data_IF_829696267752
#
_entry.id   IF_829696267752
#
_cell.length_a   1.000
_cell.length_b   1.000
_cell.length_c   1.000
_cell.angle_alpha   90.00
_cell.angle_beta   90.00
_cell.angle_gamma   90.00
#
_symmetry.space_group_name_H-M   'P 1'
#
loop_
_entity.id
_entity.type
_entity.pdbx_description
1 polymer ?
#
# COMPACT_ATOMS: atom_id res chain seq x y z
N UNK A 1 56.34 -14.17 -42.76
CA UNK A 1 55.95 -13.72 -41.77
C UNK A 1 54.63 -14.08 -41.51
N UNK A 2 53.66 -15.13 -41.12
CA UNK A 2 52.28 -15.31 -41.41
C UNK A 2 51.55 -14.87 -40.11
N UNK A 3 50.99 -14.17 -40.08
CA UNK A 3 49.79 -13.60 -38.37
C UNK A 3 49.01 -14.46 -38.72
N UNK A 4 48.37 -15.30 -38.17
CA UNK A 4 47.36 -16.07 -37.87
C UNK A 4 46.74 -15.68 -36.32
N UNK A 5 45.25 -14.40 -37.13
CA UNK A 5 44.82 -13.77 -35.91
C UNK A 5 43.72 -15.03 -35.17
N UNK A 6 43.83 -15.57 -34.10
CA UNK A 6 42.84 -16.36 -33.50
C UNK A 6 42.07 -15.05 -33.40
N UNK A 7 41.00 -15.05 -33.28
CA UNK A 7 39.74 -14.64 -33.45
C UNK A 7 38.72 -15.33 -32.39
N UNK A 8 39.60 -14.99 -30.87
CA UNK A 8 38.66 -15.52 -29.52
C UNK A 8 36.90 -14.89 -29.97
N UNK A 9 36.23 -16.31 -30.46
CA UNK A 9 34.91 -15.51 -30.43
C UNK A 9 34.21 -16.38 -28.63
N UNK A 10 33.97 -15.11 -28.36
CA UNK A 10 33.57 -15.16 -26.64
C UNK A 10 32.40 -15.15 -27.10
N UNK A 11 31.81 -16.36 -26.69
CA UNK A 11 30.34 -16.93 -27.00
C UNK A 11 29.73 -16.50 -25.58
N UNK A 12 29.38 -15.61 -25.27
CA UNK A 12 28.61 -14.97 -24.00
C UNK A 12 27.48 -15.99 -23.88
N UNK A 13 27.47 -16.60 -23.18
CA UNK A 13 26.83 -17.28 -22.27
C UNK A 13 25.62 -16.01 -21.36
N UNK A 14 24.87 -15.19 -22.27
CA UNK A 14 23.93 -14.76 -21.95
C UNK A 14 22.44 -15.71 -20.70
N UNK A 15 23.43 -15.70 -19.81
CA UNK A 15 22.65 -16.72 -18.64
C UNK A 15 21.12 -16.19 -18.34
N UNK A 16 20.40 -16.97 -18.76
CA UNK A 16 18.78 -16.73 -18.95
C UNK A 16 18.21 -16.71 -17.29
N UNK A 17 18.38 -15.60 -17.16
CA UNK A 17 18.36 -15.20 -15.69
C UNK A 17 17.04 -15.08 -15.10
N UNK A 18 16.67 -16.22 -14.97
CA UNK A 18 15.60 -16.14 -14.50
C UNK A 18 14.80 -15.98 -13.19
N UNK A 19 15.25 -14.56 -12.69
CA UNK A 19 15.56 -13.71 -11.69
C UNK A 19 15.33 -12.12 -11.09
N UNK A 20 13.64 -12.56 -12.06
CA UNK A 20 12.61 -10.96 -11.92
C UNK A 20 12.07 -11.06 -11.07
N UNK A 21 11.58 -9.97 -10.96
CA UNK A 21 11.34 -9.48 -9.46
C UNK A 21 9.96 -9.95 -8.90
N UNK A 22 9.81 -10.39 -7.62
CA UNK A 22 8.44 -10.24 -6.86
C UNK A 22 8.22 -9.29 -5.65
N UNK A 23 7.04 -9.12 -5.53
CA UNK A 23 6.95 -8.23 -3.91
C UNK A 23 6.65 -9.77 -3.18
N UNK A 24 7.86 -9.30 -1.56
CA UNK A 24 7.39 -10.37 -0.19
C UNK A 24 6.83 -9.97 0.28
N UNK A 25 6.47 -8.39 0.24
CA UNK A 25 5.70 -7.13 1.61
C UNK A 25 5.31 -6.57 0.75
N UNK A 26 3.94 -6.37 0.98
CA UNK A 26 2.95 -7.22 1.21
C UNK A 26 3.10 -8.49 1.11
N UNK A 27 2.81 -9.83 2.02
CA UNK A 27 3.05 -10.95 1.86
C UNK A 27 2.02 -11.38 0.43
N UNK A 28 2.44 -12.19 -0.66
CA UNK A 28 0.97 -12.40 -1.69
C UNK A 28 0.74 -13.29 -1.41
N UNK A 29 -0.62 -13.59 -1.82
CA UNK A 29 -0.88 -14.79 -2.49
C UNK A 29 -0.56 -16.13 -2.75
N UNK A 30 -0.44 -17.19 -2.57
CA UNK A 30 0.28 -18.68 -3.15
C UNK A 30 1.43 -18.51 -3.44
N UNK A 31 2.16 -17.79 -2.20
CA UNK A 31 3.84 -17.65 -2.13
C UNK A 31 4.68 -18.74 -2.92
N UNK A 32 4.06 -19.93 -2.46
CA UNK A 32 5.05 -21.30 -2.34
C UNK A 32 4.56 -21.41 -4.66
N UNK A 33 4.09 -20.93 -5.04
CA UNK A 33 3.65 -20.75 -6.48
C UNK A 33 4.22 -19.76 -7.13
N UNK A 34 4.10 -18.87 -5.99
CA UNK A 34 4.45 -17.74 -7.31
C UNK A 34 5.60 -17.64 -8.26
N UNK A 35 5.63 -17.58 -9.25
CA UNK A 35 6.60 -17.28 -10.39
C UNK A 35 7.20 -15.61 -10.36
N UNK A 36 7.94 -15.68 -10.32
CA UNK A 36 8.76 -13.90 -10.37
C UNK A 36 8.57 -13.44 -12.05
N UNK A 37 8.40 -14.30 -12.86
CA UNK A 37 8.21 -14.01 -14.54
C UNK A 37 7.10 -12.83 -14.51
N UNK A 38 7.31 -12.13 -15.73
CA UNK A 38 6.31 -10.89 -15.81
C UNK A 38 4.62 -11.79 -16.16
N UNK A 39 3.78 -11.14 -16.09
CA UNK A 39 2.48 -12.05 -16.86
C UNK A 39 2.33 -12.55 -18.70
N UNK A 40 1.81 -13.71 -18.75
CA UNK A 40 2.10 -13.84 -20.19
C UNK A 40 1.45 -12.86 -21.06
N UNK A 41 2.10 -12.66 -22.20
CA UNK A 41 1.89 -12.27 -23.22
C UNK A 41 0.31 -12.14 -23.93
N UNK A 42 -0.21 -13.26 -23.64
CA UNK A 42 -1.51 -13.30 -23.81
C UNK A 42 -2.66 -12.82 -22.84
N UNK A 43 -1.85 -12.74 -21.74
CA UNK A 43 -2.79 -12.24 -20.93
C UNK A 43 -3.69 -13.34 -19.87
N UNK A 44 -3.22 -14.87 -20.63
CA UNK A 44 -3.59 -15.71 -19.91
C UNK A 44 -3.85 -15.58 -17.98
N UNK A 45 -3.23 -15.35 -17.87
CA UNK A 45 -2.46 -15.33 -16.43
C UNK A 45 -2.82 -14.35 -15.78
N UNK A 46 -3.51 -12.62 -16.45
CA UNK A 46 -4.02 -12.09 -15.39
C UNK A 46 -5.58 -11.81 -14.90
N UNK A 47 -5.76 -11.37 -13.87
CA UNK A 47 -4.98 -10.87 -12.87
C UNK A 47 -4.14 -11.84 -12.31
N UNK A 48 -2.93 -11.42 -10.96
CA UNK A 48 -2.71 -11.88 -10.40
C UNK A 48 -1.75 -13.23 -10.62
N UNK A 49 -1.52 -13.34 -11.75
CA UNK A 49 -0.54 -14.47 -12.28
C UNK A 49 -1.50 -15.89 -11.91
N UNK A 50 -2.85 -15.99 -12.76
CA UNK A 50 -3.94 -16.94 -12.76
C UNK A 50 -2.97 -18.63 -12.31
N UNK A 51 -3.29 -19.32 -11.65
CA UNK A 51 -2.54 -20.91 -11.52
C UNK A 51 -3.51 -21.28 -10.26
N UNK A 52 -2.92 -22.73 -9.95
CA UNK A 52 -3.74 -23.96 -9.28
C UNK A 52 -3.23 -22.90 -7.56
N UNK A 53 -3.86 -22.59 -6.91
CA UNK A 53 -4.44 -21.86 -5.87
C UNK A 53 -3.80 -20.44 -5.71
N UNK A 54 -3.55 -19.71 -6.78
CA UNK A 54 -3.71 -18.46 -7.07
C UNK A 54 -4.22 -17.65 -5.56
N UNK A 55 -5.35 -17.77 -5.36
CA UNK A 55 -6.03 -16.94 -4.12
C UNK A 55 -5.73 -17.48 -2.81
N UNK A 56 -4.85 -18.76 -2.57
CA UNK A 56 -4.38 -19.66 -0.97
C UNK A 56 -3.90 -18.44 -0.13
N UNK A 57 -4.15 -18.26 1.02
CA UNK A 57 -3.46 -16.97 1.76
C UNK A 57 -1.72 -18.14 1.99
N UNK A 58 -1.76 -18.87 2.00
CA UNK A 58 -0.15 -19.52 2.69
C UNK A 58 -0.08 -19.25 4.01
N UNK A 59 -1.06 -18.33 4.70
CA UNK A 59 -0.04 -17.84 5.93
C UNK A 59 0.15 -16.41 5.79
N UNK A 60 -0.11 -15.84 4.64
CA UNK A 60 -0.37 -14.45 4.62
C UNK A 60 -1.67 -13.84 5.13
N UNK A 61 -0.95 -12.91 6.37
CA UNK A 61 -1.61 -11.59 6.89
C UNK A 61 -1.05 -9.89 7.06
N UNK A 62 -2.08 -9.67 6.09
CA UNK A 62 -1.29 -8.19 5.44
C UNK A 62 -2.40 -7.41 6.50
N UNK A 63 -2.30 -6.73 7.66
CA UNK A 63 -3.24 -6.14 8.59
C UNK A 63 -2.79 -4.96 8.40
N UNK A 64 -3.70 -3.40 7.41
CA UNK A 64 -3.00 -2.25 6.62
C UNK A 64 -4.18 -1.22 7.94
N UNK A 65 -3.42 -0.10 8.86
CA UNK A 65 -4.61 0.67 9.25
C UNK A 65 -4.74 1.56 7.75
N UNK A 66 -6.24 1.70 8.10
CA UNK A 66 -6.36 3.36 7.24
C UNK A 66 -6.00 4.62 7.79
N UNK A 67 -5.22 5.62 6.57
CA UNK A 67 -4.68 6.69 6.52
C UNK A 67 -3.15 6.13 7.36
N UNK A 68 -2.78 4.95 6.89
CA UNK A 68 -1.20 4.27 7.48
C UNK A 68 -0.51 4.72 6.33
N UNK A 69 0.78 4.45 6.36
CA UNK A 69 1.72 4.45 5.60
C UNK A 69 2.10 3.26 5.95
N UNK A 70 2.53 2.06 4.70
CA UNK A 70 2.54 0.47 4.87
C UNK A 70 3.91 0.38 3.75
N UNK A 71 4.91 -0.86 4.58
CA UNK A 71 5.86 -0.93 3.70
C UNK A 71 5.94 -1.82 2.61
N UNK A 72 6.66 -1.36 1.16
CA UNK A 72 7.10 -2.55 0.23
C UNK A 72 8.30 -2.84 -0.26
N UNK A 73 8.06 -4.04 -0.30
CA UNK A 73 9.63 -4.75 -0.50
C UNK A 73 9.56 -5.64 -1.63
N UNK A 74 10.64 -5.91 -1.87
CA UNK A 74 11.21 -6.73 -3.43
C UNK A 74 11.90 -8.03 -3.38
N UNK A 75 12.28 -9.01 -3.93
CA UNK A 75 13.02 -10.11 -3.90
C UNK A 75 13.15 -10.05 -5.36
N UNK A 76 14.66 -10.34 -5.85
CA UNK A 76 14.68 -10.93 -7.76
C UNK A 76 16.28 -10.39 -7.70
N UNK A 77 16.57 -10.93 -8.73
CA UNK A 77 17.93 -10.40 -9.54
C UNK A 77 17.95 -9.45 -10.71
N UNK A 78 16.38 -9.49 -11.18
CA UNK A 78 16.78 -8.78 -12.81
C UNK A 78 15.58 -8.02 -12.59
N UNK A 79 16.22 -6.57 -12.12
CA UNK A 79 15.53 -5.35 -11.76
C UNK A 79 15.38 -4.30 -13.15
N UNK A 80 15.74 -4.46 -14.40
CA UNK A 80 15.46 -4.16 -15.42
C UNK A 80 15.43 -2.45 -15.48
N UNK A 81 16.63 -2.30 -14.69
CA UNK A 81 16.99 -0.39 -14.61
C UNK A 81 15.59 -0.24 -13.93
N UNK A 82 15.19 -0.80 -13.07
CA UNK A 82 13.76 0.17 -12.24
C UNK A 82 12.87 0.03 -13.73
N UNK A 83 11.97 1.22 -13.37
CA UNK A 83 10.78 1.72 -13.92
C UNK A 83 9.62 2.05 -13.29
N UNK A 84 8.36 1.88 -13.50
CA UNK A 84 7.12 2.58 -12.60
C UNK A 84 6.36 1.40 -12.21
N UNK A 85 5.52 1.72 -11.04
CA UNK A 85 4.84 0.69 -10.39
C UNK A 85 3.29 1.64 -9.78
N UNK A 86 2.25 0.51 -10.06
CA UNK A 86 1.55 1.21 -9.19
C UNK A 86 0.92 0.16 -7.77
N UNK A 87 0.58 0.50 -6.95
CA UNK A 87 -0.12 0.05 -5.82
C UNK A 87 -1.75 0.10 -5.83
N UNK A 88 -2.56 -0.80 -6.51
CA UNK A 88 -4.24 -0.73 -6.20
C UNK A 88 -4.62 -1.96 -5.29
N UNK A 89 -6.21 -1.21 -5.40
CA UNK A 89 -6.81 -2.14 -4.50
C UNK A 89 -8.38 -2.48 -5.24
N UNK A 90 -8.96 -3.78 -4.79
CA UNK A 90 -9.65 -4.26 -5.11
C UNK A 90 -10.65 -5.18 -4.03
N UNK A 91 -11.80 -4.71 -3.86
CA UNK A 91 -13.21 -5.62 -2.57
C UNK A 91 -13.37 -7.24 -3.36
N UNK A 92 -13.14 -7.36 -4.65
CA UNK A 92 -13.40 -8.88 -5.19
C UNK A 92 -12.50 -9.72 -4.55
N UNK A 93 -12.64 -10.94 -3.58
CA UNK A 93 -11.91 -11.56 -2.65
C UNK A 93 -11.04 -12.49 -4.14
N UNK A 94 -11.56 -13.03 -5.07
CA UNK A 94 -10.53 -13.51 -6.05
C UNK A 94 -11.09 -12.98 -7.20
N UNK A 95 -9.80 -12.26 -7.31
CA UNK A 95 -10.18 -10.97 -8.39
C UNK A 95 -10.27 -11.97 -10.33
N UNK A 96 -10.60 -11.33 -10.99
CA UNK A 96 -11.08 -11.59 -12.71
C UNK A 96 -10.98 -10.74 -13.32
N UNK A 97 -10.94 -10.95 -14.72
CA UNK A 97 -10.52 -10.09 -15.74
C UNK A 97 -11.44 -9.16 -15.63
N UNK A 98 -12.53 -9.15 -14.88
CA UNK A 98 -13.69 -8.32 -15.15
C UNK A 98 -13.47 -7.58 -13.78
N UNK A 99 -12.78 -7.76 -12.82
CA UNK A 99 -11.99 -6.99 -11.69
C UNK A 99 -11.95 -5.65 -11.75
N UNK A 100 -12.48 -4.88 -11.20
CA UNK A 100 -11.79 -3.14 -11.03
C UNK A 100 -10.99 -2.82 -10.05
N UNK A 101 -10.15 -2.45 -10.53
CA UNK A 101 -8.53 -2.31 -9.68
C UNK A 101 -8.07 -1.18 -9.62
N UNK A 102 -8.52 -0.42 -8.37
CA UNK A 102 -8.41 1.20 -7.83
C UNK A 102 -6.71 1.35 -7.41
N UNK A 103 -6.63 2.44 -8.10
CA UNK A 103 -4.72 2.77 -7.81
C UNK A 103 -5.11 3.59 -6.46
N UNK A 104 -4.28 3.10 -5.50
CA UNK A 104 -4.19 3.88 -4.28
C UNK A 104 -3.09 4.50 -3.63
N UNK A 105 -1.97 4.42 -4.69
CA UNK A 105 -0.34 4.76 -4.83
C UNK A 105 0.08 4.69 -6.05
N UNK A 106 0.98 5.11 -6.75
CA UNK A 106 1.99 5.00 -8.13
C UNK A 106 3.05 5.82 -8.08
N UNK A 107 4.25 4.93 -8.32
CA UNK A 107 5.42 5.16 -8.24
C UNK A 107 6.02 5.12 -9.48
N UNK A 108 6.53 6.33 -10.29
CA UNK A 108 7.14 7.07 -11.19
C UNK A 108 8.76 6.96 -10.90
N UNK A 109 8.92 6.08 -12.39
CA UNK A 109 10.28 5.72 -12.25
C UNK A 109 11.42 5.13 -10.69
N UNK A 110 12.18 4.59 -10.61
CA UNK A 110 13.15 4.33 -9.37
C UNK A 110 12.16 3.00 -8.94
N UNK A 111 11.56 2.35 -9.92
CA UNK A 111 11.21 0.42 -8.84
C UNK A 111 10.66 -0.25 -9.79
N UNK A 112 11.44 -1.14 -9.59
CA UNK A 112 11.60 -1.70 -7.93
C UNK A 112 13.04 -1.42 -7.44
N UNK A 113 13.78 -1.14 -7.89
CA UNK A 113 15.14 -0.52 -7.55
C UNK A 113 15.39 0.81 -8.11
N UNK A 114 16.11 1.55 -7.44
CA UNK A 114 16.37 2.93 -7.91
C UNK A 114 17.97 3.20 -8.40
N UNK A 115 18.08 4.25 -8.94
CA UNK A 115 19.78 4.80 -9.50
C UNK A 115 21.01 3.74 -10.20
N UNK A 116 20.51 2.52 -10.72
CA UNK A 116 21.10 1.57 -11.15
C UNK A 116 20.58 1.45 -12.84
N UNK A 117 21.77 1.01 -13.61
CA UNK A 117 21.43 0.91 -14.98
C UNK A 117 20.86 -0.61 -15.60
N UNK A 118 21.02 -1.11 -14.69
CA UNK A 118 20.54 -2.93 -15.13
C UNK A 118 20.10 -3.40 -14.03
N UNK A 119 20.52 -4.72 -13.99
CA UNK A 119 19.93 -5.82 -12.95
C UNK A 119 20.83 -5.73 -11.74
N UNK A 120 20.22 -5.39 -10.79
CA UNK A 120 20.96 -5.78 -8.88
C UNK A 120 20.60 -6.60 -8.61
N UNK A 121 21.40 -8.12 -7.80
CA UNK A 121 21.34 -9.03 -7.44
C UNK A 121 21.79 -10.38 -7.92
N UNK A 122 22.31 -11.33 -6.87
CA UNK A 122 23.04 -12.34 -8.16
C UNK A 122 22.48 -13.67 -8.22
N UNK A 123 20.59 -13.34 -7.66
CA UNK A 123 19.67 -14.82 -7.59
C UNK A 123 18.62 -14.16 -7.68
N UNK A 124 17.94 -14.85 -7.96
CA UNK A 124 16.52 -14.93 -8.03
C UNK A 124 15.47 -14.81 -6.30
N UNK A 125 16.36 -14.57 -5.68
CA UNK A 125 16.34 -14.79 -4.09
C UNK A 125 16.95 -13.74 -3.49
N UNK A 126 17.77 -13.06 -4.23
CA UNK A 126 18.62 -11.57 -3.32
C UNK A 126 17.31 -10.60 -2.99
N UNK A 127 17.36 -9.50 -1.91
CA UNK A 127 16.16 -8.77 -1.91
C UNK A 127 16.96 -7.99 -2.42
N UNK A 128 15.60 -6.79 -2.68
CA UNK A 128 15.78 -5.64 -3.50
C UNK A 128 16.75 -4.34 -2.58
N UNK A 129 17.82 -3.60 -3.23
CA UNK A 129 18.64 -2.85 -2.62
C UNK A 129 17.42 -1.68 -1.74
N UNK A 130 16.62 -1.34 -2.19
CA UNK A 130 15.23 -0.48 -1.91
C UNK A 130 14.44 -0.46 -1.85
N UNK A 131 13.95 -0.44 -0.63
CA UNK A 131 12.97 -0.93 -0.11
C UNK A 131 12.01 0.61 0.20
N UNK A 132 10.34 0.54 -0.11
CA UNK A 132 9.89 1.55 -0.34
C UNK A 132 8.09 1.55 0.59
N UNK A 133 7.38 2.72 0.67
CA UNK A 133 6.89 2.56 1.71
C UNK A 133 5.63 3.41 0.64
N UNK A 134 4.03 2.99 1.15
CA UNK A 134 2.94 3.58 0.51
C UNK A 134 1.82 4.24 1.17
N UNK A 135 1.19 5.38 1.20
CA UNK A 135 0.38 5.68 2.05
C UNK A 135 -1.09 4.69 1.58
N UNK A 136 -1.70 4.31 2.58
CA UNK A 136 -3.16 3.54 2.67
C UNK A 136 -4.63 4.64 2.87
N UNK A 137 -5.04 5.40 2.13
CA UNK A 137 -6.15 6.25 2.14
C UNK A 137 -6.80 6.23 3.17
N UNK A 138 -7.28 6.86 3.92
CA UNK A 138 -8.41 6.91 5.56
C UNK A 138 -9.49 6.70 5.19
N UNK A 139 -10.16 7.20 3.63
CA UNK A 139 -11.41 7.11 3.03
C UNK A 139 -11.66 5.70 2.59
N UNK A 140 -11.03 4.97 2.15
CA UNK A 140 -11.14 3.52 1.86
C UNK A 140 -12.10 2.82 2.78
N UNK A 141 -13.27 2.24 2.31
CA UNK A 141 -13.74 0.94 3.23
C UNK A 141 -13.50 0.08 3.61
N UNK A 142 -13.50 -0.24 5.37
CA UNK A 142 -12.65 -1.02 6.14
C UNK A 142 -13.19 -2.47 5.51
N UNK A 143 -12.42 -3.80 5.45
CA UNK A 143 -13.12 -5.02 5.67
C UNK A 143 -11.49 -5.46 4.74
N UNK A 144 -11.66 -6.93 4.59
CA UNK A 144 -10.42 -7.97 3.67
C UNK A 144 -11.23 -7.42 1.98
N UNK A 145 -9.80 -7.22 1.65
CA UNK A 145 -9.62 -6.69 -0.09
C UNK A 145 -8.14 -7.50 -0.59
N UNK A 146 -8.19 -6.99 -1.63
CA UNK A 146 -6.93 -7.59 -2.35
C UNK A 146 -5.93 -6.45 -3.11
N UNK A 147 -4.67 -6.21 -2.65
CA UNK A 147 -3.90 -5.87 -3.14
C UNK A 147 -3.04 -5.92 -3.86
N UNK A 148 -2.84 -5.60 -5.41
CA UNK A 148 -1.90 -5.41 -6.88
C UNK A 148 -1.28 -4.36 -6.60
N UNK A 149 0.78 -5.08 -6.31
CA UNK A 149 1.87 -4.43 -6.83
C UNK A 149 1.30 -4.79 -8.75
N UNK A 150 1.43 -3.82 -9.72
CA UNK A 150 2.38 -3.82 -10.64
C UNK A 150 3.47 -3.02 -11.25
N UNK A 151 4.11 -3.68 -11.81
CA UNK A 151 5.13 -3.14 -12.17
C UNK A 151 5.43 -3.34 -13.87
N UNK A 152 5.77 -2.13 -14.16
CA UNK A 152 6.27 -1.29 -15.93
C UNK A 152 7.70 -1.36 -15.97
N UNK A 153 8.43 -2.37 -16.61
CA UNK A 153 10.38 -2.45 -16.81
C UNK A 153 11.16 -1.51 -17.73
N UNK A 154 11.60 -0.66 -17.19
CA UNK A 154 12.20 0.69 -17.96
C UNK A 154 13.49 0.20 -18.93
N UNK A 155 13.69 -1.23 -19.31
CA UNK A 155 14.41 -1.48 -20.33
C UNK A 155 13.90 -2.78 -20.61
N UNK A 156 14.11 -3.52 -21.46
CA UNK A 156 14.37 -5.08 -22.13
C UNK A 156 12.82 -4.81 -22.63
N UNK A 157 12.18 -6.18 -23.08
CA UNK A 157 11.04 -6.93 -23.43
C UNK A 157 10.20 -5.68 -22.72
N UNK A 158 9.00 -5.50 -23.68
CA UNK A 158 7.81 -4.11 -22.79
C UNK A 158 6.96 -5.55 -22.47
N UNK A 159 6.97 -5.75 -21.00
CA UNK A 159 6.38 -6.44 -19.84
C UNK A 159 5.29 -6.11 -19.03
N UNK A 160 4.89 -6.43 -18.22
CA UNK A 160 3.61 -6.13 -17.43
C UNK A 160 3.70 -7.19 -15.92
N UNK A 161 4.59 -7.04 -14.76
CA UNK A 161 4.56 -7.44 -13.73
C UNK A 161 3.24 -7.39 -12.89
N UNK A 162 2.59 -8.24 -11.90
CA UNK A 162 1.33 -8.43 -11.05
C UNK A 162 1.88 -9.34 -10.26
N UNK A 163 1.96 -9.17 -8.54
CA UNK A 163 1.42 -9.87 -7.53
C UNK A 163 0.80 -9.09 -7.28
N UNK A 164 -0.16 -10.15 -6.76
CA UNK A 164 -1.32 -9.76 -5.66
C UNK A 164 -1.18 -10.49 -3.99
N UNK A 165 -1.93 -9.27 -2.58
CA UNK A 165 -2.10 -10.19 -1.41
C UNK A 165 -3.08 -9.83 -0.93
N UNK A 166 -3.66 -10.71 -0.08
CA UNK A 166 -4.98 -10.51 1.03
C UNK A 166 -4.02 -9.47 1.97
N UNK A 167 -5.34 -8.22 1.97
CA UNK A 167 -5.00 -7.08 2.91
C UNK A 167 -6.26 -7.17 3.61
N UNK A 168 -6.19 -6.24 4.82
CA UNK A 168 -7.36 -6.58 5.64
C UNK A 168 -7.20 -4.70 6.16
N UNK A 169 -8.43 -4.22 5.62
CA UNK A 169 -8.24 -2.75 5.55
C UNK A 169 -9.08 -2.43 7.05
N UNK A 170 -8.01 -1.65 7.84
CA UNK A 170 -9.35 -1.18 9.39
C UNK A 170 -8.50 -0.27 10.04
N UNK A 171 -9.01 -0.47 11.93
CA UNK A 171 -8.15 0.68 12.66
C UNK A 171 -7.60 2.01 12.47
N UNK A 172 -8.44 3.06 12.29
CA UNK A 172 -7.69 4.37 11.62
C UNK A 172 -7.24 5.23 12.80
N UNK A 173 -5.84 5.74 12.30
CA UNK A 173 -5.17 6.68 13.25
C UNK A 173 -6.21 7.72 13.55
N UNK A 174 -6.85 8.16 12.61
CA UNK A 174 -7.77 9.44 12.93
C UNK A 174 -9.25 9.71 13.03
N UNK A 175 -9.76 8.18 12.83
CA UNK A 175 -11.31 8.22 13.31
C UNK A 175 -11.21 8.30 14.96
N UNK A 176 -10.78 9.67 15.61
CA UNK A 176 -11.60 9.99 16.76
C UNK A 176 -13.28 9.20 17.04
N UNK A 177 -13.67 8.02 17.67
CA UNK A 177 -14.75 7.53 17.99
C UNK A 177 -15.85 8.77 17.96
N UNK A 178 -15.81 9.77 18.55
CA UNK A 178 -16.55 10.47 18.56
C UNK A 178 -17.27 11.09 17.15
N UNK A 179 -16.72 10.65 16.18
CA UNK A 179 -17.10 11.39 14.58
C UNK A 179 -18.00 10.14 14.34
N UNK A 180 -17.66 9.21 14.62
CA UNK A 180 -18.42 7.51 13.91
C UNK A 180 -20.02 7.75 14.71
N UNK A 181 -20.06 7.79 16.15
CA UNK A 181 -21.05 7.94 17.00
C UNK A 181 -21.89 8.70 16.80
N UNK A 182 -22.10 9.63 15.70
CA UNK A 182 -22.93 10.76 15.57
C UNK A 182 -23.42 11.02 14.37
N UNK A 183 -23.08 9.73 12.90
CA UNK A 183 -23.40 9.42 11.93
C UNK A 183 -24.01 7.94 11.46
N UNK A 184 -24.87 8.05 10.76
CA UNK A 184 -25.69 6.32 10.44
C UNK A 184 -24.77 5.98 9.74
N UNK A 185 -24.62 4.14 9.79
CA UNK A 185 -23.76 3.89 9.46
C UNK A 185 -24.16 3.42 8.03
N UNK A 186 -25.05 3.05 7.16
CA UNK A 186 -24.96 3.58 5.83
C UNK A 186 -24.59 4.56 5.09
N UNK A 187 -24.63 5.84 5.77
CA UNK A 187 -23.69 7.04 5.03
C UNK A 187 -22.28 6.78 4.97
N UNK A 188 -21.77 6.73 6.24
CA UNK A 188 -20.48 6.10 6.29
C UNK A 188 -20.37 5.02 5.23
N UNK A 189 -20.63 4.09 4.68
CA UNK A 189 -20.26 3.01 4.15
C UNK A 189 -20.78 3.96 2.62
N UNK A 190 -22.12 4.26 1.97
CA UNK A 190 -21.69 4.99 0.96
C UNK A 190 -21.17 5.91 0.68
N UNK A 191 -20.66 6.85 1.30
CA UNK A 191 -19.22 7.69 1.66
C UNK A 191 -17.91 6.98 0.95
N UNK A 192 -17.32 6.22 1.49
CA UNK A 192 -16.54 5.05 1.66
C UNK A 192 -16.17 4.17 -0.09
N UNK A 193 -17.58 4.02 -0.02
CA UNK A 193 -17.58 3.21 -1.18
C UNK A 193 -17.73 4.47 -2.42
N UNK A 194 -17.98 6.13 -2.74
CA UNK A 194 -18.07 6.58 -3.60
C UNK A 194 -16.42 7.30 -3.36
N UNK A 195 -15.77 6.96 -2.32
CA UNK A 195 -13.90 7.29 -2.21
C UNK A 195 -13.48 6.36 -3.09
N UNK A 196 -13.94 5.20 -3.06
CA UNK A 196 -13.33 4.04 -3.47
C UNK A 196 -13.47 4.20 -5.44
N UNK A 197 -15.01 4.30 -5.35
CA UNK A 197 -14.92 4.71 -7.16
C UNK A 197 -14.80 5.90 -7.63
N UNK A 198 -14.43 6.76 -6.68
CA UNK A 198 -13.73 7.63 -7.29
C UNK A 198 -12.03 7.61 -7.73
N UNK A 199 -11.85 6.92 -7.17
CA UNK A 199 -9.80 6.21 -7.61
C UNK A 199 -9.81 5.87 -9.54
N UNK A 200 -8.71 6.36 -9.59
CA UNK A 200 -8.62 5.77 -11.17
C UNK A 200 -8.71 4.34 -10.90
N UNK A 201 -8.81 3.79 -12.39
CA UNK A 201 -8.62 2.67 -12.80
C UNK A 201 -7.34 2.03 -12.97
N UNK A 202 -6.84 0.93 -12.56
CA UNK A 202 -5.39 0.32 -12.52
C UNK A 202 -4.64 0.13 -14.05
N UNK A 203 -3.56 1.05 -14.15
CA UNK A 203 -3.15 0.91 -15.53
C UNK A 203 -2.77 -0.82 -15.90
N UNK A 204 -3.12 -0.94 -16.98
CA UNK A 204 -3.10 -2.69 -18.14
C UNK A 204 -2.13 -2.10 -19.33
N UNK A 205 -1.25 -2.83 -19.64
CA UNK A 205 -0.33 -2.80 -21.01
C UNK A 205 0.39 -3.98 -20.94
N UNK A 206 1.04 -3.77 -21.95
CA UNK A 206 2.10 -5.00 -22.69
C UNK A 206 1.39 -6.10 -21.89
N UNK A 207 0.56 -6.98 -22.29
CA UNK A 207 -0.86 -7.83 -22.39
C UNK A 207 -1.93 -8.12 -23.26
N UNK A 208 -1.81 -8.69 -24.06
CA UNK A 208 -2.49 -8.67 -25.38
C UNK A 208 -4.53 -9.25 -25.22
N UNK A 209 -4.88 -8.03 -24.16
CA UNK A 209 -6.46 -7.83 -24.02
C UNK A 209 -7.02 -7.73 -25.21
N UNK A 210 -6.54 -7.39 -26.89
CA UNK A 210 -6.83 -7.16 -27.96
C UNK A 210 -6.88 -5.11 -28.00
N UNK A 211 -6.21 -4.53 -27.59
CA UNK A 211 -6.64 -3.00 -26.57
C UNK A 211 -5.40 -2.45 -27.63
N UNK A 212 -4.21 -3.18 -27.72
CA UNK A 212 -2.73 -2.85 -27.98
C UNK A 212 -2.37 -1.54 -27.60
N UNK A 213 -2.52 -1.61 -26.52
CA UNK A 213 -2.02 -1.16 -24.98
C UNK A 213 -0.35 -1.09 -25.03
N UNK A 214 0.63 -0.43 -24.92
CA UNK A 214 1.70 -0.81 -24.71
C UNK A 214 2.58 0.72 -23.96
N UNK A 215 3.76 0.20 -23.12
CA UNK A 215 4.16 0.88 -22.50
C UNK A 215 5.77 1.99 -23.62
N UNK A 216 5.55 1.75 -24.88
CA UNK A 216 6.57 2.01 -25.64
C UNK A 216 6.98 1.44 -26.91
N UNK A 217 7.28 1.59 -27.78
CA UNK A 217 7.95 1.13 -28.66
C UNK A 217 9.13 0.35 -28.64
N UNK A 218 9.44 -1.33 -28.98
CA UNK A 218 10.63 -2.26 -28.58
C UNK A 218 11.78 -1.45 -28.79
N UNK A 219 11.81 -0.41 -29.80
CA UNK A 219 13.09 0.40 -30.44
C UNK A 219 13.47 1.42 -29.30
N UNK A 220 12.43 1.84 -28.50
CA UNK A 220 12.90 2.99 -27.93
C UNK A 220 13.92 2.65 -26.42
N UNK A 221 14.91 3.01 -26.32
CA UNK A 221 16.13 2.73 -25.68
C UNK A 221 15.83 2.89 -24.09
N UNK A 222 14.86 2.79 -23.53
CA UNK A 222 14.13 1.86 -22.24
C UNK A 222 13.62 3.71 -21.58
N UNK A 223 12.78 3.20 -20.92
CA UNK A 223 12.68 4.86 -19.71
C UNK A 223 11.25 4.40 -18.75
N UNK A 224 11.27 5.35 -18.00
CA UNK A 224 10.14 4.89 -16.82
C UNK A 224 8.84 5.90 -17.34
N UNK A 225 7.65 4.95 -17.37
CA UNK A 225 6.13 5.17 -17.63
C UNK A 225 5.64 5.76 -16.89
N UNK A 226 5.24 6.82 -17.55
CA UNK A 226 4.38 8.21 -17.03
C UNK A 226 2.73 7.62 -16.61
N UNK A 227 2.25 7.41 -15.95
CA UNK A 227 0.99 6.57 -15.78
C UNK A 227 -0.10 7.67 -16.50
N UNK A 228 -1.01 7.57 -17.02
CA UNK A 228 -2.15 8.52 -17.48
C UNK A 228 -3.09 9.06 -16.74
N UNK A 229 -3.25 8.18 -15.96
CA UNK A 229 -4.21 8.21 -14.13
C UNK A 229 -3.54 7.60 -13.19
N UNK A 230 -2.59 8.31 -12.45
CA UNK A 230 -1.80 8.08 -11.33
C UNK A 230 -2.26 8.31 -10.19
N UNK A 231 -3.56 8.83 -9.63
CA UNK A 231 -4.34 9.09 -8.83
C UNK A 231 -3.52 10.67 -8.06
N UNK A 232 -4.17 10.23 -6.97
CA UNK A 232 -3.38 11.69 -6.02
C UNK A 232 -2.20 11.46 -5.67
N UNK A 233 -1.75 10.07 -5.18
CA UNK A 233 -0.77 9.92 -4.32
C UNK A 233 0.32 9.35 -4.83
N UNK A 234 1.44 10.02 -5.76
CA UNK A 234 2.52 10.22 -6.59
C UNK A 234 3.74 10.23 -5.68
N UNK A 235 4.40 8.90 -5.88
CA UNK A 235 5.99 9.28 -6.01
C UNK A 235 6.78 9.37 -6.80
N UNK A 236 7.60 10.30 -7.14
CA UNK A 236 8.72 10.33 -8.30
C UNK A 236 9.93 10.06 -8.24
N UNK A 237 10.63 9.43 -8.79
CA UNK A 237 11.67 9.23 -8.46
C UNK A 237 12.68 9.01 -9.83
N UNK A 238 14.01 9.02 -9.61
CA UNK A 238 15.12 9.17 -10.79
C UNK A 238 15.04 10.53 -11.78
N UNK A 239 15.64 10.72 -12.14
CA UNK A 239 16.35 11.48 -13.29
C UNK A 239 16.20 11.12 -14.95
N UNK A 240 15.89 9.96 -15.01
CA UNK A 240 15.72 9.37 -16.64
C UNK A 240 14.62 9.69 -17.16
N UNK A 241 14.90 9.26 -18.61
CA UNK A 241 13.73 9.61 -19.64
C UNK A 241 12.04 8.82 -19.16
N UNK A 242 11.32 9.90 -19.20
CA UNK A 242 10.08 9.45 -19.43
C UNK A 242 9.17 9.00 -20.39
N UNK A 243 8.41 8.13 -20.51
CA UNK A 243 7.89 7.48 -21.31
C UNK A 243 6.62 7.58 -21.38
N UNK A 244 5.54 8.00 -22.37
CA UNK A 244 4.37 7.89 -22.52
C UNK A 244 3.71 6.74 -23.24
N UNK A 245 2.16 5.80 -22.61
CA UNK A 245 2.68 4.61 -23.07
C UNK A 245 1.57 5.42 -24.39
N UNK A 246 1.53 3.98 -25.66
CA UNK A 246 0.78 4.15 -26.97
C UNK A 246 0.05 3.16 -26.78
N UNK A 247 -1.41 3.27 -27.84
CA UNK A 247 -2.48 2.52 -28.14
C UNK A 247 -2.99 2.07 -26.82
N UNK A 248 -3.42 3.46 -25.60
CA UNK A 248 -3.99 2.83 -24.10
C UNK A 248 -5.25 4.13 -24.13
N UNK A 249 -5.94 3.45 -23.78
CA UNK A 249 -7.39 4.45 -23.60
C UNK A 249 -6.83 4.70 -22.01
N UNK A 250 -6.60 6.38 -22.72
CA UNK A 250 -6.83 7.48 -21.00
C UNK A 250 -7.76 6.96 -20.13
N UNK A 251 -8.32 6.28 -19.62
CA UNK A 251 -9.40 5.71 -18.74
C UNK A 251 -10.26 6.81 -17.81
N UNK A 252 -11.67 6.91 -17.78
CA UNK A 252 -12.13 8.03 -17.56
C UNK A 252 -12.18 7.96 -16.02
N UNK A 253 -11.63 9.40 -15.26
CA UNK A 253 -10.73 9.39 -14.29
C UNK A 253 -9.81 10.30 -14.14
N UNK A 254 -9.39 11.05 -14.80
CA UNK A 254 -8.30 12.11 -14.99
C UNK A 254 -8.38 13.30 -14.06
N UNK A 255 -7.76 13.72 -13.11
CA UNK A 255 -7.27 14.60 -12.04
C UNK A 255 -5.72 14.78 -12.54
N UNK A 256 -5.37 15.94 -12.47
CA UNK A 256 -3.55 16.19 -12.52
C UNK A 256 -3.52 16.00 -10.67
N UNK A 257 -2.58 14.87 -10.86
CA UNK A 257 -2.14 15.07 -9.40
C UNK A 257 -1.24 15.81 -9.10
N UNK A 258 -1.49 16.31 -7.69
CA UNK A 258 -1.02 17.52 -6.93
C UNK A 258 0.43 16.76 -6.15
N UNK A 259 1.26 17.03 -6.42
CA UNK A 259 2.64 16.67 -6.25
C UNK A 259 3.40 16.85 -4.67
N UNK A 260 3.80 15.77 -3.94
CA UNK A 260 3.96 16.30 -2.56
C UNK A 260 4.88 15.73 -2.49
N UNK A 261 6.34 16.70 -2.71
CA UNK A 261 7.26 16.58 -2.07
C UNK A 261 7.99 16.51 -1.18
N UNK A 262 8.44 14.76 -0.18
CA UNK A 262 8.92 15.44 0.61
C UNK A 262 10.26 15.46 1.15
N UNK A 263 10.20 16.58 1.85
CA UNK A 263 11.56 17.62 2.14
C UNK A 263 12.56 16.30 3.12
N UNK A 264 13.82 16.50 2.88
CA UNK A 264 14.76 15.62 3.54
C UNK A 264 15.24 16.96 3.77
N UNK A 265 15.14 17.51 5.06
CA UNK A 265 16.42 19.03 5.59
C UNK A 265 17.24 17.69 5.74
N UNK A 266 18.58 18.71 5.92
CA UNK A 266 20.13 18.11 6.00
C UNK A 266 20.70 19.80 6.05
N UNK A 267 21.25 20.14 7.10
CA UNK A 267 21.98 21.83 6.94
C UNK A 267 23.29 20.81 6.71
N UNK A 268 24.27 21.82 5.44
CA UNK A 268 25.47 21.90 5.49
C UNK A 268 26.18 23.37 5.61
N UNK A 269 27.53 23.97 5.97
CA UNK A 269 27.55 25.23 6.29
C UNK A 269 27.96 26.02 5.08
N UNK A 270 27.57 27.21 5.54
CA UNK A 270 28.00 28.57 4.48
C UNK A 270 29.85 28.18 4.75
N UNK A 271 30.16 28.81 3.50
CA UNK A 271 31.61 28.99 3.25
C UNK A 271 31.42 30.20 2.12
N UNK A 272 31.96 31.56 2.22
CA UNK A 272 31.89 32.80 1.45
C UNK A 272 33.38 32.36 0.47
N UNK A 273 33.12 33.13 -0.73
CA UNK A 273 34.00 33.46 -1.49
C UNK A 273 33.36 34.58 -2.07
N UNK A 274 34.04 36.09 -2.89
CA UNK A 274 32.90 37.24 -3.56
C UNK A 274 34.24 37.49 -4.64
N UNK A 275 33.29 37.97 -5.58
CA UNK A 275 34.20 39.05 -6.65
C UNK A 275 34.56 39.27 -7.77
N UNK A 276 34.48 39.71 -8.87
CA UNK A 276 35.21 39.83 -10.41
C UNK A 276 34.07 39.39 -11.09
N UNK A 277 34.16 39.51 -12.31
CA UNK A 277 34.02 41.01 -12.47
C UNK A 277 33.95 40.80 -14.59
N UNK A 278 33.48 42.17 -15.02
CA UNK A 278 32.78 42.28 -16.43
C UNK A 278 34.33 42.53 -17.25
N UNK A 279 34.50 42.53 -18.26
CA UNK A 279 33.68 43.42 -19.81
C UNK A 279 33.46 42.36 -20.98
N UNK A 280 32.53 43.33 -21.51
CA UNK A 280 32.07 43.25 -23.12
C UNK A 280 33.14 42.40 -24.13
N UNK A 281 32.17 41.95 -24.77
CA UNK A 281 32.65 42.22 -26.77
C UNK A 281 31.34 42.01 -27.31
N UNK A 282 30.47 42.49 -28.30
CA UNK A 282 29.65 42.41 -29.24
C UNK A 282 30.09 42.91 -30.44
N UNK A 283 29.71 42.45 -31.97
CA UNK A 283 29.15 43.23 -32.85
C UNK A 283 28.15 43.42 -33.26
N UNK A 284 27.63 44.28 -34.19
CA UNK A 284 26.36 44.56 -34.54
C UNK A 284 25.58 44.15 -36.17
N UNK A 285 24.52 43.77 -36.07
CA UNK A 285 23.45 44.18 -37.04
C UNK A 285 24.11 43.96 -38.56
N UNK A 286 22.48 44.22 -39.61
CA UNK A 286 21.16 45.00 -39.23
C UNK A 286 20.18 43.87 -39.93
N UNK A 287 19.06 43.62 -40.05
CA UNK A 287 17.89 44.93 -39.51
C UNK A 287 16.62 44.83 -40.12
N UNK A 288 15.17 44.83 -39.91
CA UNK A 288 14.35 45.28 -40.26
C UNK A 288 13.34 45.90 -39.27
N UNK A 289 12.26 46.81 -39.79
CA UNK A 289 11.56 47.88 -38.67
C UNK A 289 10.56 47.73 -39.75
N UNK A 290 9.12 48.83 -38.66
CA UNK A 290 7.83 48.85 -38.92
C UNK A 290 6.96 47.88 -38.48
N UNK A 291 5.80 48.24 -37.94
CA UNK A 291 5.63 49.57 -37.39
C UNK A 291 4.70 49.36 -35.47
N UNK A 292 4.83 51.06 -35.72
CA UNK A 292 3.59 50.96 -34.53
C UNK A 292 2.43 51.36 -34.80
N UNK A 293 0.76 51.20 -33.99
CA UNK A 293 -0.01 51.90 -33.58
C UNK A 293 -0.21 52.00 -32.56
N UNK A 294 -0.75 52.97 -31.74
CA UNK A 294 -1.80 52.96 -30.43
C UNK A 294 -2.83 53.44 -29.89
N UNK A 295 -3.71 53.13 -29.35
CA UNK A 295 -5.01 53.38 -29.17
C UNK A 295 -5.52 53.20 -28.05
N UNK A 296 -6.60 54.43 -27.70
CA UNK A 296 -6.55 54.57 -25.82
C UNK A 296 -7.90 54.11 -25.16
N UNK A 297 -7.74 53.68 -24.11
CA UNK A 297 -8.67 53.81 -22.98
C UNK A 297 -10.07 54.32 -23.25
N UNK A 298 -10.85 53.43 -22.60
CA UNK A 298 -12.50 54.37 -22.45
C UNK A 298 -12.48 53.61 -20.81
N UNK A 299 -13.15 54.24 -19.98
CA UNK A 299 -13.50 54.29 -18.62
C UNK A 299 -15.04 53.85 -17.95
N UNK A 300 -14.98 52.89 -16.91
CA UNK A 300 -16.20 52.93 -15.81
C UNK A 300 -17.44 52.08 -16.73
N UNK A 301 -18.30 51.41 -15.66
CA UNK A 301 -18.59 52.06 -14.39
C UNK A 301 -18.19 51.50 -13.06
N UNK A 302 -18.46 51.92 -11.80
CA UNK A 302 -18.23 51.26 -10.31
C UNK A 302 -20.09 50.40 -10.23
N UNK A 303 -19.23 50.18 -9.11
CA UNK A 303 -20.34 49.09 -8.47
C UNK A 303 -20.41 47.76 -7.96
N UNK A 304 -20.62 47.65 -6.43
CA UNK A 304 -20.80 47.66 -5.31
C UNK A 304 -20.18 46.55 -4.41
N UNK A 305 -19.59 46.79 -3.36
CA UNK A 305 -19.01 46.01 -1.94
C UNK A 305 -20.63 45.61 -1.31
N UNK A 306 -21.23 44.48 -0.97
CA UNK A 306 -21.94 43.53 0.11
C UNK A 306 -21.71 42.97 1.14
N UNK A 307 -22.26 43.11 2.64
CA UNK A 307 -21.38 43.29 3.50
C UNK A 307 -21.09 42.13 4.42
N UNK A 308 -19.89 42.11 5.55
CA UNK A 308 -20.01 41.34 6.27
C UNK A 308 -20.47 41.09 7.55
N UNK A 309 -21.34 39.86 7.64
CA UNK A 309 -22.08 39.52 8.51
C UNK A 309 -21.29 39.45 10.11
N UNK A 310 -22.18 39.80 11.40
CA UNK A 310 -21.59 40.22 12.56
C UNK A 310 -20.96 38.96 13.42
N UNK A 311 -20.02 39.69 14.31
CA UNK A 311 -19.48 38.81 15.17
C UNK A 311 -20.90 38.89 16.62
N UNK A 312 -20.69 37.61 16.99
CA UNK A 312 -21.21 37.58 18.11
C UNK A 312 -20.78 37.25 19.47
N UNK A 313 -21.57 37.58 20.60
CA UNK A 313 -20.79 37.98 21.60
C UNK A 313 -20.60 37.12 22.77
N UNK A 314 -19.50 36.43 23.56
CA UNK A 314 -19.79 35.38 24.49
C UNK A 314 -20.38 36.31 26.04
N UNK A 315 -20.92 34.86 26.86
CA UNK A 315 -21.10 35.27 27.89
C UNK A 315 -20.46 34.13 28.83
N UNK A 316 -19.93 35.03 30.25
CA UNK A 316 -19.31 34.09 31.13
C UNK A 316 -19.80 35.09 32.44
N UNK A 317 -19.46 34.38 34.09
CA UNK A 317 -19.56 33.08 34.28
C UNK A 317 -20.51 32.96 35.67
N UNK A 318 -20.76 31.35 35.56
CA UNK A 318 -21.49 30.84 37.19
C UNK A 318 -20.49 29.70 37.93
N UNK A 319 -20.55 30.32 39.26
CA UNK A 319 -19.48 29.69 40.39
C UNK A 319 -19.84 27.76 39.75
N UNK A 320 -18.36 27.29 40.32
CA UNK A 320 -18.39 25.86 40.81
C UNK A 320 -18.03 25.87 41.81
N UNK A 321 -18.92 25.08 43.02
CA UNK A 321 -17.77 24.43 43.98
C UNK A 321 -16.92 23.64 44.15
N UNK A 322 -16.39 23.70 45.60
CA UNK A 322 -14.78 23.42 45.55
C UNK A 322 -14.50 22.33 46.74
N UNK A 323 -13.38 21.89 46.25
CA UNK A 323 -12.08 21.10 47.40
C UNK A 323 -12.76 19.70 47.08
N UNK A 324 -11.51 18.93 47.89
CA UNK A 324 -9.94 19.08 48.14
C UNK A 324 -9.14 18.15 47.31
N UNK A 325 -7.85 17.95 47.96
CA UNK A 325 -6.44 17.52 47.16
C UNK A 325 -6.06 15.75 48.29
N UNK A 326 -5.09 15.93 47.28
CA UNK A 326 -3.49 15.06 48.14
C UNK A 326 -4.32 13.54 48.25
N UNK A 327 -3.35 12.29 48.17
CA UNK A 327 -1.83 12.35 48.14
C UNK A 327 -1.16 10.94 47.71
N UNK A 328 -0.11 11.13 46.76
CA UNK A 328 0.84 10.35 46.96
C UNK A 328 0.63 8.88 46.04
N UNK A 329 1.63 8.31 45.64
CA UNK A 329 2.19 6.85 44.83
C UNK A 329 2.46 5.71 45.89
N UNK A 330 2.71 4.48 45.47
CA UNK A 330 3.00 3.43 44.27
C UNK A 330 2.13 2.69 44.57
N UNK A 331 2.72 1.05 43.83
CA UNK A 331 4.11 0.67 42.96
C UNK A 331 3.27 -0.01 42.03
N UNK A 332 4.51 -0.91 41.14
CA UNK A 332 4.35 -1.73 40.08
C UNK A 332 4.65 -3.27 40.95
N UNK A 333 4.00 -3.80 40.27
CA UNK A 333 3.34 -5.07 40.16
C UNK A 333 3.27 -5.85 39.00
N UNK A 334 3.73 -6.83 38.32
CA UNK A 334 3.70 -8.18 38.68
C UNK A 334 2.82 -9.62 38.72
N UNK A 335 2.27 -10.46 38.20
CA UNK A 335 1.13 -11.04 37.57
C UNK A 335 1.03 -11.58 38.46
N UNK A 336 -0.49 -12.12 38.76
CA UNK A 336 -1.09 -13.37 40.07
C UNK A 336 -1.46 -14.27 39.11
N UNK A 337 -1.39 -15.46 38.93
CA UNK A 337 -2.19 -16.79 39.03
C UNK A 337 -3.03 -16.57 39.63
N UNK A 338 -4.31 -16.23 39.64
CA UNK A 338 -5.41 -16.45 40.86
C UNK A 338 -6.43 -17.09 39.71
N UNK A 339 -6.84 -18.02 40.02
CA UNK A 339 -8.32 -18.30 39.94
C UNK A 339 -9.65 -17.38 39.62
N UNK A 340 -9.77 -16.25 38.47
CA UNK A 340 -10.59 -14.95 38.26
C UNK A 340 -12.06 -15.53 39.16
N UNK A 341 -12.19 -14.84 40.17
CA UNK A 341 -13.71 -14.64 40.79
C UNK A 341 -14.50 -13.58 40.14
N UNK A 342 -15.81 -13.68 40.21
CA UNK A 342 -16.57 -12.21 39.77
C UNK A 342 -16.34 -11.17 40.59
N UNK A 343 -16.07 -10.21 40.25
CA UNK A 343 -16.05 -8.70 40.75
C UNK A 343 -17.24 -8.12 41.13
N UNK A 344 -17.42 -7.44 41.71
CA UNK A 344 -18.23 -6.02 41.88
C UNK A 344 -18.17 -4.74 42.35
N UNK A 345 -18.91 -3.73 41.69
CA UNK A 345 -18.63 -2.43 42.25
C UNK A 345 -16.81 -1.71 41.31
N UNK A 346 -16.33 -1.40 42.21
CA UNK A 346 -15.52 0.06 41.17
C UNK A 346 -14.30 -0.66 40.56
N UNK A 347 -13.65 -0.35 40.01
CA UNK A 347 -12.28 -0.75 39.28
C UNK A 347 -11.41 0.19 39.09
N UNK A 348 -10.32 0.30 39.30
CA UNK A 348 -8.97 1.01 38.83
C UNK A 348 -8.36 0.85 37.22
N UNK A 349 -8.71 -0.10 36.90
CA UNK A 349 -8.16 0.08 35.31
C UNK A 349 -8.94 -0.07 34.07
N UNK A 350 -9.25 1.07 33.67
CA UNK A 350 -10.40 1.57 32.69
C UNK A 350 -9.60 0.57 31.27
N UNK A 351 -10.70 -0.16 31.07
CA UNK A 351 -10.32 -1.29 29.98
C UNK A 351 -10.48 -2.57 30.05
N UNK A 352 -9.99 -2.54 31.52
CA UNK A 352 -9.13 -4.03 32.28
C UNK A 352 -9.91 -4.92 31.75
N UNK A 353 -9.64 -6.49 31.63
CA UNK A 353 -10.94 -7.73 31.70
C UNK A 353 -10.64 -8.33 32.88
N UNK A 354 -11.37 -8.94 33.38
CA UNK A 354 -11.50 -9.82 34.16
C UNK A 354 -12.33 -11.12 33.72
N UNK A 355 -11.18 -12.41 33.82
CA UNK A 355 -12.13 -13.91 33.07
C UNK A 355 -11.93 -14.56 34.34
N UNK A 356 -13.38 -15.32 34.51
CA UNK A 356 -14.36 -15.49 35.41
C UNK A 356 -14.03 -17.22 35.49
N UNK A 357 -13.41 -17.69 35.83
CA UNK A 357 -13.84 -19.49 35.88
C UNK A 357 -13.49 -19.84 34.37
N UNK A 358 -12.71 -19.40 33.42
CA UNK A 358 -12.81 -19.37 32.04
C UNK A 358 -13.53 -19.42 31.10
N UNK A 359 -15.03 -19.94 31.62
CA UNK A 359 -15.71 -19.61 30.36
C UNK A 359 -16.48 -18.28 30.51
N UNK A 360 -16.60 -17.48 31.24
CA UNK A 360 -17.05 -16.16 31.19
C UNK A 360 -16.36 -14.83 31.95
N UNK A 361 -16.85 -14.00 31.53
CA UNK A 361 -15.55 -12.52 31.82
C UNK A 361 -16.42 -11.57 31.92
N UNK A 362 -15.42 -10.47 32.66
CA UNK A 362 -15.96 -9.07 32.88
C UNK A 362 -15.07 -8.03 32.16
N UNK A 363 -15.86 -6.81 32.00
CA UNK A 363 -14.45 -5.50 31.62
C UNK A 363 -15.15 -4.29 32.38
N UNK A 364 -14.28 -3.58 32.75
CA UNK A 364 -14.08 -2.18 33.98
C UNK A 364 -14.19 -1.58 32.55
N UNK A 365 -15.86 -0.98 33.02
CA UNK A 365 -16.24 0.38 32.13
C UNK A 365 -16.77 1.74 33.25
N UNK A 366 -16.29 3.00 32.80
CA UNK A 366 -16.75 3.67 33.59
C UNK A 366 -16.16 3.55 35.12
N UNK A 367 -15.26 3.29 35.29
CA UNK A 367 -14.56 2.91 36.64
C UNK A 367 -15.58 1.85 37.57
N UNK A 368 -16.53 0.71 36.63
CA UNK A 368 -16.81 -0.39 37.69
C UNK A 368 -17.02 -1.53 36.92
N UNK A 369 -16.93 -2.83 37.53
CA UNK A 369 -16.98 -3.94 37.04
C UNK A 369 -18.78 -3.98 35.79
N UNK A 370 -18.28 -4.34 34.76
CA UNK A 370 -19.70 -5.09 34.19
C UNK A 370 -20.53 -6.18 34.49
N UNK A 371 -21.85 -6.35 34.72
CA UNK A 371 -21.97 -7.58 34.86
C UNK A 371 -21.34 -8.59 34.06
N UNK A 372 -21.19 -10.01 34.49
CA UNK A 372 -20.66 -11.17 33.99
C UNK A 372 -21.47 -11.94 33.12
N UNK A 373 -20.41 -12.00 31.93
CA UNK A 373 -20.54 -12.07 30.94
C UNK A 373 -20.38 -13.67 30.05
N UNK A 374 -20.73 -14.29 29.64
CA UNK A 374 -20.83 -15.22 29.06
C UNK A 374 -19.48 -15.51 27.88
N UNK A 375 -18.36 -16.36 27.56
CA UNK A 375 -17.75 -16.57 26.71
C UNK A 375 -18.51 -17.10 25.44
N UNK A 376 -18.84 -17.20 24.29
CA UNK A 376 -19.30 -17.60 23.30
C UNK A 376 -18.59 -19.14 23.06
N UNK A 377 -19.57 -19.61 22.35
CA UNK A 377 -20.12 -21.17 22.94
C UNK A 377 -18.67 -21.88 21.89
N UNK A 378 -17.91 -22.65 22.64
CA UNK A 378 -16.64 -23.37 21.53
C UNK A 378 -15.51 -22.51 22.52
N UNK A 379 -15.48 -21.15 22.91
CA UNK A 379 -14.38 -20.74 23.70
C UNK A 379 -14.15 -20.32 24.84
N UNK A 380 -13.22 -20.42 25.45
CA UNK A 380 -12.42 -20.16 27.08
C UNK A 380 -11.49 -18.82 27.07
N UNK A 381 -11.56 -18.52 27.68
CA UNK A 381 -10.57 -16.88 28.72
C UNK A 381 -9.57 -17.77 29.62
N UNK A 382 -8.59 -17.31 29.49
CA UNK A 382 -7.23 -17.40 30.82
C UNK A 382 -8.00 -16.73 31.78
N UNK A 383 -8.44 -17.68 32.67
CA UNK A 383 -8.38 -16.81 34.05
C UNK A 383 -7.84 -16.17 34.62
N UNK A 384 -8.23 -14.79 35.43
CA UNK A 384 -7.77 -13.90 36.04
C UNK A 384 -8.01 -12.69 35.87
N UNK A 385 -7.18 -11.18 35.72
CA UNK A 385 -7.53 -9.86 35.49
C UNK A 385 -6.17 -10.05 34.45
N UNK A 386 -6.17 -9.04 33.34
CA UNK A 386 -5.76 -8.59 32.39
C UNK A 386 -5.82 -7.19 31.09
N UNK A 387 -4.84 -7.22 30.76
CA UNK A 387 -5.36 -5.60 29.98
C UNK A 387 -6.07 -6.33 28.61
N UNK A 388 -6.02 -7.46 28.22
CA UNK A 388 -6.53 -8.22 26.97
C UNK A 388 -7.15 -9.44 27.71
N UNK A 389 -8.22 -9.57 26.92
CA UNK A 389 -9.66 -11.02 27.05
C UNK A 389 -8.38 -11.94 26.20
N UNK A 390 -7.73 -12.77 26.85
CA UNK A 390 -6.72 -14.03 26.52
C UNK A 390 -7.72 -15.30 26.07
N UNK A 391 -8.32 -14.90 25.02
CA UNK A 391 -9.11 -15.84 24.34
C UNK A 391 -8.63 -17.28 23.47
N UNK A 392 -9.26 -18.76 23.69
CA UNK A 392 -8.61 -19.93 23.28
C UNK A 392 -10.03 -20.75 23.14
N UNK A 393 -9.82 -21.36 21.67
CA UNK A 393 -11.01 -22.35 21.49
C UNK A 393 -10.57 -23.65 22.54
N UNK A 394 -11.84 -24.07 22.74
CA UNK A 394 -12.40 -24.96 23.32
C UNK A 394 -12.04 -26.60 22.40
N UNK A 395 -10.74 -27.13 22.50
CA UNK A 395 -10.45 -28.13 21.57
C UNK A 395 -9.31 -28.34 20.93
N UNK A 396 -8.56 -27.11 20.84
CA UNK A 396 -7.27 -27.40 20.26
C UNK A 396 -6.00 -28.07 20.67
N UNK A 397 -6.14 -28.94 21.67
CA UNK A 397 -5.31 -29.63 22.51
C UNK A 397 -5.29 -30.85 22.42
N UNK A 398 -6.21 -31.52 21.66
CA UNK A 398 -5.69 -33.24 21.61
C UNK A 398 -5.32 -33.51 20.10
N UNK A 399 -3.70 -33.73 20.21
CA UNK A 399 -2.97 -34.15 18.96
C UNK A 399 -3.36 -35.63 18.77
N UNK A 400 -4.20 -36.04 18.01
CA UNK A 400 -5.25 -36.96 17.43
C UNK A 400 -4.20 -37.83 16.60
N UNK A 401 -3.66 -38.29 17.11
CA UNK A 401 -2.76 -39.24 16.65
C UNK A 401 -3.22 -40.28 16.36
N UNK A 402 -3.43 -40.50 14.79
CA UNK A 402 -3.49 -41.19 13.79
C UNK A 402 -3.07 -42.65 13.65
N UNK A 403 -3.55 -43.28 14.85
CA UNK A 403 -3.07 -44.97 14.80
C UNK A 403 -4.02 -45.71 13.74
N UNK A 404 -3.35 -45.78 12.36
CA UNK A 404 -4.31 -46.25 11.27
C UNK A 404 -4.34 -48.18 12.17
N UNK A 405 -5.09 -48.66 11.98
CA UNK A 405 -5.38 -50.23 12.22
C UNK A 405 -5.15 -50.62 11.08
N UNK A 406 -4.49 -51.97 11.23
CA UNK A 406 -4.26 -52.55 9.55
C UNK A 406 -5.14 -53.35 8.73
N UNK A 407 -6.25 -53.42 9.26
CA UNK A 407 -7.56 -53.80 8.31
C UNK A 407 -7.97 -53.15 7.14
N UNK A 408 -7.38 -52.52 6.88
CA UNK A 408 -7.85 -51.27 5.25
C UNK A 408 -6.82 -51.78 3.87
N UNK A 409 -5.96 -52.68 4.26
CA UNK A 409 -4.69 -52.57 3.46
C UNK A 409 -5.06 -54.10 1.76
N UNK A 410 -6.09 -54.49 2.34
CA UNK A 410 -6.76 -55.23 1.65
C UNK A 410 -7.68 -55.67 1.19
N UNK A 411 -8.40 -55.02 0.05
CA UNK A 411 -9.49 -55.28 -0.89
C UNK A 411 -9.15 -54.03 -2.26
N UNK A 412 -8.53 -54.66 -3.38
CA UNK A 412 -8.33 -53.57 -4.48
C UNK A 412 -7.67 -54.77 -5.26
N UNK A 413 -6.97 -56.09 -5.22
CA UNK A 413 -6.36 -56.64 -5.69
C UNK A 413 -7.10 -58.47 -6.24
N UNK A 414 -8.14 -58.40 -7.09
CA UNK A 414 -8.93 -59.46 -7.35
C UNK A 414 -10.00 -59.02 -8.67
N UNK A 415 -9.86 -60.13 -9.80
CA UNK A 415 -10.72 -59.42 -10.79
C UNK A 415 -10.43 -58.29 -11.92
N UNK A 416 -9.94 -58.82 -13.22
CA UNK A 416 -9.88 -60.20 -13.62
C UNK A 416 -8.88 -60.43 -15.14
N UNK A 417 -8.85 -61.13 -15.40
CA UNK A 417 -8.04 -61.71 -16.32
C UNK A 417 -9.06 -61.30 -17.80
#
# INVERSE_FOLDING_TARGET
MLFTQSQLLVLGLSALSNAHMIMNTPVPFGKSSLSNSPLEADGSDFPCKQRTGVYEAEGASNSMALGSTQPLKFTGGATHGGGSCQISITYDKQPTKNSVWKVIHSIVGGCPVQGVAGNVGDSATSPSPTEYTFPVPDSLPAGDAVLAWTWFNKVGNREMYMNCAPVTLGGSKKRDLEYLESRNVTQLMERDTAAYDALPNMFVANIESGSGCTTGDKTSGGGNLVFPNPGDSVTTMGSDALLQPTGCDAGAGASPAKPTSAAGGGDAPKTSAAAGGAPSNAPTLPGGVFATIATSQAAGPSQTAAPSAPASSAPSPTAAPASPASSAPPPAASGSTGSGSAQSGACTTEGGWNCVGGSSFQQCASGQWSAVQQMAAGTSCTPGESSSLNMAAIGSRVKRAIRFSPGHARRNMAGSA
#
